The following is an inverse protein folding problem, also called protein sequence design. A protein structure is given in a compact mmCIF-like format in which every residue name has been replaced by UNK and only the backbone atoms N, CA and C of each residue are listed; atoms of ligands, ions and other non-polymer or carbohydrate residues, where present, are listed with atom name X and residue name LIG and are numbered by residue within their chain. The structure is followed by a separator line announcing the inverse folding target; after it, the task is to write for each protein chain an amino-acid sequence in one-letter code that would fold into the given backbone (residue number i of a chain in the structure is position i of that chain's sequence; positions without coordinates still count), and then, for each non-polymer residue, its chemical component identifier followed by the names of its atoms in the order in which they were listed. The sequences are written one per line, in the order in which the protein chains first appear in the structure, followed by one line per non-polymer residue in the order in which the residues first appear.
data_IF_454760137610
#
_entry.id   IF_454760137610
#
_cell.length_a   1.000
_cell.length_b   1.000
_cell.length_c   1.000
_cell.angle_alpha   90.00
_cell.angle_beta   90.00
_cell.angle_gamma   90.00
#
_symmetry.space_group_name_H-M   'P 1'
#
loop_
_entity.id
_entity.type
_entity.pdbx_description
1 polymer ?
#
# COMPACT_ATOMS: atom_id res chain seq x y z
N UNK A 1 3.19 16.78 -18.94
CA UNK A 1 1.74 16.19 -18.46
C UNK A 1 2.02 16.13 -16.98
N UNK A 2 1.13 16.22 -16.12
CA UNK A 2 1.51 15.20 -15.00
C UNK A 2 0.34 14.14 -14.77
N UNK A 3 0.95 13.05 -14.03
CA UNK A 3 -0.10 12.10 -13.65
C UNK A 3 0.54 11.39 -12.55
N UNK A 4 -0.17 10.12 -12.36
CA UNK A 4 0.47 9.03 -11.29
C UNK A 4 0.88 7.79 -11.91
N UNK A 5 1.93 7.10 -11.50
CA UNK A 5 2.54 5.96 -11.74
C UNK A 5 1.27 4.75 -11.02
N UNK A 6 0.24 3.88 -12.03
CA UNK A 6 -0.39 2.93 -11.45
C UNK A 6 -0.04 1.76 -11.75
N UNK A 7 0.80 1.34 -11.98
CA UNK A 7 1.78 0.18 -12.69
C UNK A 7 2.89 0.16 -13.52
N UNK A 8 4.22 -0.75 -12.92
CA UNK A 8 4.98 -0.90 -13.08
C UNK A 8 5.02 -2.69 -13.73
N UNK A 9 5.95 -2.80 -15.06
CA UNK A 9 5.97 -3.93 -15.37
C UNK A 9 6.90 -4.07 -16.60
N UNK A 10 7.84 -4.80 -16.89
CA UNK A 10 9.12 -5.01 -17.69
C UNK A 10 9.78 -3.97 -18.09
N UNK A 11 9.66 -2.94 -17.29
CA UNK A 11 10.54 -1.60 -17.70
C UNK A 11 9.56 -0.22 -18.06
N UNK A 12 8.41 -0.72 -18.03
CA UNK A 12 7.39 -0.10 -18.74
C UNK A 12 6.70 0.76 -17.15
N UNK A 13 6.05 1.93 -17.03
CA UNK A 13 5.48 2.67 -16.39
C UNK A 13 4.05 3.41 -16.59
N UNK A 14 2.91 2.75 -16.25
CA UNK A 14 1.84 2.88 -16.61
C UNK A 14 1.41 4.01 -15.86
N UNK A 15 1.15 5.67 -16.62
CA UNK A 15 0.35 6.64 -15.86
C UNK A 15 -0.70 6.93 -16.06
N UNK A 16 -1.07 7.36 -14.83
CA UNK A 16 -2.71 7.87 -15.38
C UNK A 16 -2.91 9.06 -15.14
N UNK A 17 -3.97 10.08 -16.23
CA UNK A 17 -4.05 11.35 -16.20
C UNK A 17 -5.40 11.24 -16.14
N UNK A 18 -6.30 12.24 -16.16
CA UNK A 18 -7.77 12.70 -16.02
C UNK A 18 -8.59 11.31 -16.94
N UNK A 19 -8.24 9.99 -16.56
CA UNK A 19 -8.63 8.58 -16.57
C UNK A 19 -8.42 7.95 -17.63
N UNK A 20 -7.29 8.57 -18.14
CA UNK A 20 -6.31 8.17 -19.07
C UNK A 20 -5.48 7.41 -18.83
N UNK A 21 -4.72 6.74 -19.47
CA UNK A 21 -3.53 5.62 -19.31
C UNK A 21 -2.70 5.70 -20.01
N UNK A 22 -1.14 6.17 -20.15
CA UNK A 22 -0.24 6.09 -20.73
C UNK A 22 0.89 5.42 -20.67
N UNK A 23 1.51 4.66 -21.88
CA UNK A 23 2.43 4.01 -21.22
C UNK A 23 3.86 4.27 -21.62
N UNK A 24 5.00 4.57 -20.72
CA UNK A 24 5.99 5.25 -20.42
C UNK A 24 7.08 4.34 -20.33
N UNK A 25 8.70 4.79 -20.39
CA UNK A 25 9.51 4.52 -20.03
C UNK A 25 10.68 5.74 -19.32
N UNK A 26 11.23 5.28 -18.59
CA UNK A 26 12.35 5.89 -17.59
C UNK A 26 12.96 5.60 -18.76
N UNK A 27 13.82 7.34 -18.55
CA UNK A 27 14.80 7.34 -19.35
C UNK A 27 16.27 7.20 -18.25
N UNK A 28 17.51 6.78 -19.54
CA UNK A 28 18.52 6.20 -18.24
C UNK A 28 19.11 6.73 -17.78
N UNK A 29 19.05 8.42 -17.62
CA UNK A 29 19.58 9.01 -16.80
C UNK A 29 18.85 9.11 -15.04
N UNK A 30 17.26 8.41 -15.02
CA UNK A 30 16.63 8.36 -13.59
C UNK A 30 18.04 6.89 -12.59
N UNK A 31 18.06 5.91 -13.90
CA UNK A 31 19.11 4.75 -12.61
C UNK A 31 20.00 5.34 -12.72
N UNK A 32 20.69 6.19 -13.48
CA UNK A 32 22.27 6.61 -13.15
C UNK A 32 22.35 7.75 -11.26
N UNK A 33 21.40 8.32 -11.42
CA UNK A 33 20.60 9.28 -10.09
C UNK A 33 20.39 8.49 -8.77
N UNK A 34 20.26 6.85 -9.07
CA UNK A 34 19.71 6.21 -8.19
C UNK A 34 17.93 6.56 -7.84
N UNK A 35 17.41 7.46 -9.13
CA UNK A 35 15.88 7.83 -8.98
C UNK A 35 15.03 6.73 -9.49
N UNK A 36 14.97 5.29 -9.00
CA UNK A 36 13.78 4.59 -10.03
C UNK A 36 12.19 4.64 -9.57
N UNK A 37 11.52 4.80 -10.82
CA UNK A 37 10.17 4.88 -10.30
C UNK A 37 9.54 3.83 -9.90
N UNK A 38 8.51 4.32 -8.98
CA UNK A 38 7.51 3.43 -8.54
C UNK A 38 6.31 3.94 -8.61
N UNK A 39 5.91 2.30 -8.40
CA UNK A 39 4.01 3.06 -8.28
C UNK A 39 3.74 3.46 -7.10
N UNK A 40 2.55 4.79 -7.41
CA UNK A 40 2.31 5.65 -6.86
C UNK A 40 2.84 6.86 -7.15
N UNK A 41 4.41 7.07 -7.55
CA UNK A 41 5.09 8.62 -8.02
C UNK A 41 3.74 9.27 -8.91
N UNK A 42 3.80 10.56 -8.21
CA UNK A 42 3.59 11.94 -9.53
C UNK A 42 5.03 12.05 -10.31
N UNK A 43 4.62 11.79 -11.33
CA UNK A 43 5.65 12.37 -12.61
C UNK A 43 5.14 13.74 -13.36
N UNK A 44 6.05 14.12 -14.23
CA UNK A 44 5.62 14.76 -15.50
C UNK A 44 6.40 13.73 -16.43
N UNK A 45 5.60 14.17 -17.45
CA UNK A 45 5.70 12.72 -18.36
C UNK A 45 5.47 13.44 -19.83
N UNK A 46 6.00 12.72 -20.74
CA UNK A 46 5.78 13.52 -22.44
C UNK A 46 5.37 12.00 -22.68
N UNK A 47 4.00 11.94 -23.33
CA UNK A 47 3.61 11.15 -24.41
C UNK A 47 2.81 11.62 -25.70
N UNK A 48 2.74 11.33 -26.87
CA UNK A 48 2.12 11.17 -28.32
C UNK A 48 0.77 10.22 -28.35
N UNK A 49 -0.20 10.66 -28.72
CA UNK A 49 -1.20 9.49 -29.25
C UNK A 49 -0.53 8.73 -29.73
N UNK A 50 -0.72 7.53 -29.06
CA UNK A 50 -0.46 6.11 -30.09
C UNK A 50 1.22 5.93 -30.21
N UNK A 51 1.87 6.61 -29.33
CA UNK A 51 3.18 6.30 -29.02
C UNK A 51 3.91 6.26 -27.82
N UNK A 52 4.82 5.10 -27.06
CA UNK A 52 5.69 5.36 -26.25
C UNK A 52 5.82 6.74 -25.20
N UNK A 53 5.55 6.67 -24.50
CA UNK A 53 5.57 8.31 -23.56
C UNK A 53 7.30 8.21 -22.58
N UNK A 54 7.47 9.35 -22.31
CA UNK A 54 8.80 8.92 -21.31
C UNK A 54 8.48 9.88 -20.54
N UNK A 55 9.30 9.26 -18.72
CA UNK A 55 9.28 10.19 -17.92
C UNK A 55 10.39 10.97 -17.92
N UNK A 56 10.53 12.30 -17.42
CA UNK A 56 10.94 13.50 -17.33
C UNK A 56 11.48 13.59 -15.71
N UNK A 57 10.29 13.46 -15.33
CA UNK A 57 10.84 14.21 -13.60
C UNK A 57 10.03 13.54 -12.71
N UNK A 58 10.59 13.00 -11.27
CA UNK A 58 9.84 12.13 -10.29
C UNK A 58 9.81 13.70 -9.37
N UNK A 59 8.31 13.35 -9.04
CA UNK A 59 7.70 14.70 -8.28
C UNK A 59 8.30 13.87 -6.15
N UNK A 60 8.37 14.67 -5.76
CA UNK A 60 9.15 14.64 -4.02
C UNK A 60 7.65 13.82 -3.60
N UNK A 61 8.13 12.97 -2.83
CA UNK A 61 7.54 11.58 -2.83
C UNK A 61 7.03 11.77 -1.09
N UNK A 62 5.58 12.14 -0.75
CA UNK A 62 5.38 12.33 0.97
C UNK A 62 6.11 10.85 1.67
N UNK A 63 5.85 9.47 1.04
CA UNK A 63 6.50 8.20 1.64
C UNK A 63 7.07 7.65 1.06
N UNK A 64 7.38 6.41 1.23
CA UNK A 64 7.57 5.31 0.74
C UNK A 64 8.06 4.18 1.48
N UNK A 65 7.61 2.69 0.88
CA UNK A 65 7.37 1.29 1.31
C UNK A 65 8.64 0.77 0.63
N UNK A 66 9.58 0.24 1.36
CA UNK A 66 10.70 -0.37 0.19
C UNK A 66 9.66 -2.03 -0.18
N UNK A 67 9.14 -2.61 0.81
CA UNK A 67 8.51 -4.28 0.29
C UNK A 67 6.92 -3.98 1.01
N UNK A 68 6.15 -3.66 0.16
CA UNK A 68 6.04 -3.68 -1.75
C UNK A 68 6.73 -2.13 -1.92
N UNK A 69 7.22 -1.88 -3.36
CA UNK A 69 8.08 -0.46 -3.59
C UNK A 69 7.24 -0.22 -4.31
N UNK A 70 6.41 0.63 -2.85
CA UNK A 70 5.67 1.84 -3.05
C UNK A 70 5.40 3.00 -2.90
N UNK A 71 4.87 4.25 -3.24
CA UNK A 71 5.05 5.60 -2.46
C UNK A 71 3.87 6.47 -2.43
N UNK A 72 4.29 7.52 -2.09
CA UNK A 72 3.25 8.08 -1.79
C UNK A 72 1.37 7.77 -1.70
N UNK A 73 1.58 6.91 -0.68
CA UNK A 73 0.37 5.89 0.22
C UNK A 73 -0.63 6.88 1.07
N UNK A 74 -1.67 7.02 1.55
CA UNK A 74 -2.54 7.68 2.53
C UNK A 74 -2.63 6.42 3.66
N UNK A 75 -2.53 5.73 3.47
CA UNK A 75 -3.05 3.87 4.29
C UNK A 75 -2.95 2.93 3.99
N UNK A 76 -2.33 2.04 4.95
CA UNK A 76 -1.82 0.66 4.52
C UNK A 76 -3.26 -0.42 5.76
N UNK A 77 -3.51 -1.07 5.26
CA UNK A 77 -4.36 -2.57 6.20
C UNK A 77 -3.45 -3.50 5.83
N UNK A 78 -2.92 -3.63 7.36
CA UNK A 78 -2.24 -4.78 7.53
C UNK A 78 -3.52 -6.20 7.88
N UNK A 79 -3.45 -6.94 6.85
CA UNK A 79 -4.31 -8.11 7.27
C UNK A 79 -3.50 -9.04 7.88
N UNK A 80 -3.84 -9.77 8.77
CA UNK A 80 -3.80 -10.61 10.03
C UNK A 80 -4.61 -11.71 9.44
N UNK A 81 -4.21 -12.86 9.72
CA UNK A 81 -5.12 -14.09 10.03
C UNK A 81 -5.22 -14.26 11.41
N UNK A 82 -6.61 -14.40 11.82
CA UNK A 82 -6.99 -15.11 13.62
C UNK A 82 -6.63 -16.72 13.45
N UNK A 83 -6.58 -17.72 12.54
CA UNK A 83 -5.74 -18.67 12.53
C UNK A 83 -5.44 -19.57 11.11
N UNK A 84 -4.16 -20.10 11.41
CA UNK A 84 -3.68 -20.71 10.28
C UNK A 84 -3.04 -19.64 8.93
N UNK A 85 -1.87 -18.94 9.51
CA UNK A 85 -1.53 -19.08 11.02
C UNK A 85 -2.56 -18.19 11.72
N UNK A 86 -1.40 -18.50 13.33
CA UNK A 86 -2.77 -17.87 14.42
C UNK A 86 -2.42 -16.36 14.41
N UNK A 87 -3.35 -15.58 15.12
CA UNK A 87 -2.94 -14.26 15.28
C UNK A 87 -1.63 -13.78 16.19
N UNK A 88 -1.00 -13.11 15.39
CA UNK A 88 0.38 -13.03 15.98
C UNK A 88 0.88 -11.24 16.83
N UNK A 89 0.24 -11.12 17.46
CA UNK A 89 0.25 -9.16 18.56
C UNK A 89 1.81 -8.57 18.14
N UNK A 90 2.73 -9.35 18.26
CA UNK A 90 4.51 -8.96 18.25
C UNK A 90 4.50 -8.55 16.40
N UNK A 91 3.88 -9.71 15.47
CA UNK A 91 4.30 -9.05 13.74
C UNK A 91 3.27 -8.13 13.42
N UNK A 92 2.06 -8.02 14.09
CA UNK A 92 1.02 -6.68 14.12
C UNK A 92 1.78 -5.14 14.64
N UNK A 93 2.19 -5.57 15.28
CA UNK A 93 2.98 -4.43 16.19
C UNK A 93 4.36 -3.64 15.64
N UNK A 94 4.85 -4.50 15.40
CA UNK A 94 6.24 -3.90 13.84
C UNK A 94 5.72 -3.67 12.55
N UNK A 95 4.61 -4.02 12.17
CA UNK A 95 3.80 -3.20 10.91
C UNK A 95 3.55 -1.99 11.44
N UNK A 96 2.78 -1.64 12.66
CA UNK A 96 1.74 -0.12 13.06
C UNK A 96 3.06 0.29 13.27
N UNK A 97 4.53 -0.03 13.97
CA UNK A 97 5.68 1.04 14.10
C UNK A 97 6.20 1.58 12.61
N UNK A 98 6.47 0.39 11.90
CA UNK A 98 6.78 0.66 10.70
C UNK A 98 5.81 1.23 9.69
N UNK A 99 4.47 1.08 9.79
CA UNK A 99 3.98 2.42 9.19
C UNK A 99 3.55 3.87 9.90
N UNK A 100 3.60 3.71 11.17
CA UNK A 100 3.42 4.89 12.21
C UNK A 100 4.95 6.00 11.83
N UNK A 101 6.27 4.95 11.50
CA UNK A 101 7.54 5.78 11.51
C UNK A 101 7.37 6.30 9.96
N UNK A 102 6.61 5.75 9.09
CA UNK A 102 6.60 6.18 7.80
C UNK A 102 5.50 7.13 7.33
N UNK A 103 4.56 7.62 8.58
CA UNK A 103 3.51 8.58 7.96
C UNK A 103 2.45 7.72 7.42
N UNK A 104 2.10 6.63 7.25
CA UNK A 104 1.21 6.03 7.24
C UNK A 104 0.18 5.93 7.43
N UNK A 105 -0.81 6.40 7.82
CA UNK A 105 -2.48 5.75 8.79
C UNK A 105 -1.89 4.03 8.40
N UNK A 106 -2.50 3.28 10.23
CA UNK A 106 -2.56 1.98 9.27
C UNK A 106 -4.18 1.76 9.85
N UNK A 107 -4.38 0.39 8.94
CA UNK A 107 -5.70 -0.06 9.42
C UNK A 107 -5.58 -1.76 9.72
N UNK A 108 -5.91 -2.19 10.76
CA UNK A 108 -5.55 -3.41 11.18
C UNK A 108 -7.06 -4.35 10.57
N UNK A 109 -6.95 -5.09 9.85
CA UNK A 109 -8.18 -6.48 9.65
C UNK A 109 -7.71 -7.59 9.59
N UNK A 110 -8.94 -8.50 10.71
CA UNK A 110 -8.67 -9.87 11.02
C UNK A 110 -9.62 -10.23 9.80
N UNK A 111 -9.11 -11.62 9.29
CA UNK A 111 -9.17 -12.54 8.40
C UNK A 111 -9.73 -13.73 8.71
N UNK A 112 -10.56 -14.83 7.92
CA UNK A 112 -10.35 -16.23 8.20
C UNK A 112 -11.03 -16.07 10.11
N UNK A 113 -12.47 -15.52 10.06
CA UNK A 113 -13.07 -15.26 11.46
C UNK A 113 -14.00 -15.96 11.63
N UNK A 114 -14.77 -17.14 10.46
CA UNK A 114 -15.12 -18.33 10.24
C UNK A 114 -14.44 -19.46 10.91
N UNK A 115 -12.75 -18.92 11.35
CA UNK A 115 -12.04 -20.16 12.25
C UNK A 115 -12.01 -20.46 13.21
N UNK A 116 -12.58 -19.05 13.92
CA UNK A 116 -12.81 -18.78 15.19
C UNK A 116 -13.85 -19.33 15.82
N UNK A 117 -13.36 -20.40 17.04
CA UNK A 117 -14.85 -20.66 17.74
C UNK A 117 -15.16 -19.66 19.00
N UNK A 118 -13.97 -19.45 19.90
CA UNK A 118 -14.66 -18.45 20.35
C UNK A 118 -13.40 -17.01 20.37
N UNK A 119 -14.56 -15.97 20.73
CA UNK A 119 -13.74 -14.72 20.83
C UNK A 119 -12.83 -14.29 21.53
N UNK A 120 -12.73 -14.68 22.76
CA UNK A 120 -12.18 -13.65 24.22
C UNK A 120 -11.09 -13.30 23.83
N UNK A 121 -9.95 -13.84 23.00
CA UNK A 121 -8.42 -13.43 23.01
C UNK A 121 -8.82 -12.67 22.21
N UNK A 122 -9.20 -12.37 21.19
CA UNK A 122 -9.16 -11.64 19.29
C UNK A 122 -10.00 -9.96 20.31
N UNK A 123 -11.29 -10.29 21.65
CA UNK A 123 -12.07 -9.00 21.56
C UNK A 123 -10.93 -8.53 23.01
N UNK A 124 -9.91 -9.26 23.57
CA UNK A 124 -8.78 -8.34 24.13
C UNK A 124 -7.93 -7.21 23.11
N UNK A 125 -7.79 -8.09 22.27
CA UNK A 125 -6.72 -7.21 20.96
C UNK A 125 -7.62 -6.21 20.38
N UNK A 126 -9.02 -6.64 20.27
CA UNK A 126 -9.74 -5.35 19.49
C UNK A 126 -9.90 -3.95 20.55
N UNK A 127 -10.41 -4.34 21.49
CA UNK A 127 -10.09 -3.32 22.88
C UNK A 127 -9.15 -2.54 22.95
N UNK A 128 -7.67 -3.42 23.11
CA UNK A 128 -6.47 -2.41 23.34
C UNK A 128 -6.27 -1.94 21.87
N UNK A 129 -6.06 -2.35 20.91
CA UNK A 129 -6.20 -1.39 19.72
C UNK A 129 -6.73 -0.48 19.19
N UNK A 130 -7.80 -0.78 19.68
CA UNK A 130 -8.68 0.62 19.28
C UNK A 130 -8.78 1.52 20.33
N UNK A 131 -8.31 1.65 21.76
CA UNK A 131 -7.92 2.27 22.86
C UNK A 131 -6.95 3.22 22.61
N UNK A 132 -6.01 2.60 21.61
CA UNK A 132 -4.52 3.53 21.35
C UNK A 132 -5.02 4.14 20.03
N UNK A 133 -6.30 3.69 19.61
CA UNK A 133 -6.61 4.44 18.20
C UNK A 133 -6.61 4.05 17.18
N UNK A 134 -6.21 3.17 16.71
CA UNK A 134 -5.95 2.14 15.53
C UNK A 134 -7.76 1.73 15.23
N UNK A 135 -7.89 1.80 13.83
CA UNK A 135 -9.10 0.76 13.17
C UNK A 135 -8.42 -0.33 12.81
N UNK A 136 -9.66 -1.47 13.95
CA UNK A 136 -9.54 -2.43 13.93
C UNK A 136 -10.56 -3.34 13.44
N UNK A 137 -10.52 -4.40 12.32
CA UNK A 137 -12.00 -4.27 11.75
C UNK A 137 -11.75 -6.00 11.49
N UNK A 138 -12.92 -6.45 11.34
CA UNK A 138 -13.09 -7.97 11.17
C UNK A 138 -14.14 -8.36 10.22
N UNK A 139 -14.61 -7.62 9.51
CA UNK A 139 -15.81 -7.69 8.37
C UNK A 139 -15.35 -6.40 7.01
N UNK A 140 -15.77 -6.93 6.15
CA UNK A 140 -15.43 -6.20 4.75
C UNK A 140 -16.38 -5.15 4.78
N UNK A 141 -17.76 -5.50 5.45
CA UNK A 141 -18.83 -4.33 5.96
C UNK A 141 -17.57 -3.35 6.45
N UNK A 142 -17.06 -3.40 7.20
CA UNK A 142 -16.27 -2.39 8.37
C UNK A 142 -15.20 -1.62 7.33
N UNK A 143 -14.40 -2.78 6.82
CA UNK A 143 -12.89 -2.09 6.01
C UNK A 143 -13.69 -1.11 4.81
N UNK A 144 -14.76 -1.50 3.87
CA UNK A 144 -14.89 -0.48 2.85
C UNK A 144 -14.80 0.87 2.98
N UNK A 145 -15.92 1.30 3.89
CA UNK A 145 -16.20 2.45 4.31
C UNK A 145 -14.23 3.62 4.49
N UNK A 146 -13.80 2.94 5.10
CA UNK A 146 -12.13 3.55 5.17
C UNK A 146 -11.57 3.88 4.18
N UNK A 147 -11.84 2.53 3.35
CA UNK A 147 -10.85 2.87 2.05
C UNK A 147 -11.68 3.95 1.12
N UNK A 148 -12.40 4.68 1.29
CA UNK A 148 -12.85 5.55 -0.05
C UNK A 148 -11.96 6.95 -0.13
N UNK A 149 -11.89 7.08 -1.33
CA UNK A 149 -11.02 8.42 -1.71
C UNK A 149 -9.37 8.07 -1.19
N UNK A 150 -8.78 7.11 -0.80
CA UNK A 150 -7.69 6.91 -0.21
C UNK A 150 -6.37 6.13 -0.85
N UNK A 151 -5.70 6.34 -1.10
CA UNK A 151 -4.34 5.38 -1.63
C UNK A 151 -4.17 4.44 -0.66
N UNK A 152 -4.56 3.23 -0.94
CA UNK A 152 -4.35 2.04 0.29
C UNK A 152 -3.37 0.69 -0.43
N UNK A 153 -2.64 0.92 0.50
CA UNK A 153 -1.57 -0.33 0.34
C UNK A 153 -2.22 -1.46 1.35
N UNK A 154 -1.93 -3.05 0.58
CA UNK A 154 -2.33 -4.10 1.15
C UNK A 154 -0.92 -4.80 1.34
N UNK A 155 -0.98 -5.12 3.33
CA UNK A 155 0.44 -5.69 3.59
C UNK A 155 -0.21 -7.46 4.35
N UNK A 156 0.16 -8.09 3.59
CA UNK A 156 0.01 -9.90 3.89
C UNK A 156 0.69 -10.13 4.98
N UNK A 157 0.17 -10.42 5.89
CA UNK A 157 1.12 -11.67 6.81
C UNK A 157 0.62 -13.14 6.38
N UNK A 158 1.16 -13.50 5.00
CA UNK A 158 1.10 -14.72 4.81
C UNK A 158 2.31 -15.59 4.59
N UNK A 159 2.20 -16.98 4.56
CA UNK A 159 3.53 -17.50 4.58
C UNK A 159 4.65 -17.34 3.68
N UNK A 160 4.53 -16.63 2.90
CA UNK A 160 4.90 -16.46 1.67
C UNK A 160 6.20 -15.40 2.14
N UNK A 161 6.39 -14.82 3.28
CA UNK A 161 7.87 -14.02 3.72
C UNK A 161 8.99 -15.22 3.55
N UNK A 162 9.04 -15.95 3.05
CA UNK A 162 10.87 -16.32 3.19
C UNK A 162 11.64 -15.18 2.18
#
# INVERSE_FOLDING_TARGET
MQGQIIKALAGFYYVERDGQVYQTRARGNFRKKGHTPYVGDWVDFSAKENSEGYILKIQERKNSLVRPPIVNIDQAVVIMSVKEPDFNSNLLDRFLVLLEHKGIHPIVYISKMDLLSDRGELDFYEQTYRAIGYDFVTSKEELLPLLTNKVTCLLYTSDAAD
#
